data_IF_410874399493
#
_entry.id   IF_410874399493
#
_cell.length_a   1.000
_cell.length_b   1.000
_cell.length_c   1.000
_cell.angle_alpha   90.00
_cell.angle_beta   90.00
_cell.angle_gamma   90.00
#
_symmetry.space_group_name_H-M   'P 1'
#
loop_
_entity.id
_entity.type
_entity.pdbx_description
1 polymer ?
#
# COMPACT_ATOMS: atom_id res chain seq x y z
N UNK A 1 82.38 -53.49 37.10
CA UNK A 1 83.93 -53.32 35.51
C UNK A 1 82.65 -52.99 34.56
N UNK A 2 83.19 -52.13 33.62
CA UNK A 2 84.39 -51.68 33.38
C UNK A 2 84.42 -50.08 33.07
N UNK A 3 85.48 -49.23 33.05
CA UNK A 3 85.40 -47.78 32.68
C UNK A 3 85.81 -47.11 31.04
N UNK A 4 85.04 -46.17 31.40
CA UNK A 4 85.10 -44.78 30.38
C UNK A 4 86.53 -45.47 29.20
N UNK A 5 86.19 -44.55 27.71
CA UNK A 5 86.43 -43.13 27.75
C UNK A 5 86.38 -42.82 26.53
N UNK A 6 86.35 -40.79 26.04
CA UNK A 6 86.64 -40.18 25.56
C UNK A 6 85.99 -39.35 24.29
N UNK A 7 85.19 -38.07 24.90
CA UNK A 7 85.95 -36.99 23.89
C UNK A 7 85.54 -36.75 22.61
N UNK A 8 84.92 -35.69 21.91
CA UNK A 8 85.42 -34.71 20.55
C UNK A 8 83.72 -33.97 20.96
N UNK A 9 84.88 -32.69 21.39
CA UNK A 9 83.26 -31.42 20.83
C UNK A 9 83.74 -31.34 19.27
N UNK A 10 82.72 -30.38 18.72
CA UNK A 10 82.96 -29.26 18.14
C UNK A 10 82.03 -28.36 18.00
N UNK A 11 82.52 -26.90 18.13
CA UNK A 11 82.10 -26.01 17.46
C UNK A 11 80.31 -25.08 17.69
N UNK A 12 80.64 -24.04 18.30
CA UNK A 12 79.61 -23.22 18.22
C UNK A 12 79.49 -22.22 17.05
N UNK A 13 78.04 -22.54 16.55
CA UNK A 13 77.99 -21.52 14.98
C UNK A 13 76.43 -20.65 16.00
N UNK A 14 76.45 -19.51 15.90
CA UNK A 14 75.80 -18.25 16.66
C UNK A 14 74.28 -18.65 15.34
N UNK A 15 73.27 -18.80 15.08
CA UNK A 15 72.73 -19.14 14.23
C UNK A 15 72.09 -17.81 14.66
N UNK A 16 72.00 -16.80 14.13
CA UNK A 16 70.92 -15.12 14.19
C UNK A 16 69.85 -15.51 13.37
N UNK A 17 69.36 -15.89 14.04
CA UNK A 17 67.35 -16.48 13.17
C UNK A 17 66.85 -15.89 14.56
N UNK A 18 66.97 -15.11 15.68
CA UNK A 18 65.88 -14.82 16.45
C UNK A 18 65.49 -13.12 15.98
N UNK A 19 66.09 -12.76 14.87
CA UNK A 19 65.51 -11.59 14.62
C UNK A 19 65.01 -11.15 13.14
N UNK A 20 64.05 -12.28 12.60
CA UNK A 20 63.97 -11.98 11.23
C UNK A 20 62.42 -12.21 10.92
N UNK A 21 61.81 -13.10 11.87
CA UNK A 21 60.75 -13.66 12.14
C UNK A 21 60.01 -12.11 12.60
N UNK A 22 60.21 -11.13 13.75
CA UNK A 22 59.55 -10.02 14.01
C UNK A 22 59.35 -8.68 13.09
N UNK A 23 60.81 -9.18 12.19
CA UNK A 23 60.66 -8.24 10.78
C UNK A 23 59.52 -8.44 9.93
N UNK A 24 59.54 -9.83 9.53
CA UNK A 24 58.84 -10.19 8.55
C UNK A 24 56.92 -10.10 8.58
N UNK A 25 56.63 -10.17 9.98
CA UNK A 25 55.34 -10.36 10.70
C UNK A 25 55.33 -8.81 10.51
N UNK A 26 56.48 -7.58 10.94
CA UNK A 26 55.70 -6.44 10.56
C UNK A 26 55.37 -5.61 8.86
N UNK A 27 56.46 -6.64 8.32
CA UNK A 27 56.43 -5.91 6.60
C UNK A 27 55.16 -6.70 6.16
N UNK A 28 54.34 -7.92 6.79
CA UNK A 28 53.12 -8.31 6.10
C UNK A 28 52.17 -7.57 6.95
N UNK A 29 52.42 -6.81 8.18
CA UNK A 29 51.69 -6.22 8.49
C UNK A 29 50.71 -4.65 7.21
N UNK A 30 52.59 -4.57 7.69
CA UNK A 30 52.33 -3.01 6.47
C UNK A 30 51.86 -3.41 5.05
N UNK A 31 52.34 -4.54 4.07
CA UNK A 31 51.75 -4.75 3.09
C UNK A 31 50.17 -4.97 3.51
N UNK A 32 49.56 -5.54 4.88
CA UNK A 32 48.15 -5.52 4.59
C UNK A 32 47.49 -4.41 4.80
N UNK A 33 48.07 -3.53 5.58
CA UNK A 33 47.86 -2.55 5.71
C UNK A 33 47.64 -1.28 4.35
N UNK A 34 49.00 -1.51 3.64
CA UNK A 34 48.96 -0.94 2.40
C UNK A 34 47.62 -1.92 1.00
N UNK A 35 47.61 -2.76 1.26
CA UNK A 35 46.36 -3.64 0.46
C UNK A 35 44.99 -2.81 0.92
N UNK A 36 44.28 -2.87 2.33
CA UNK A 36 43.54 -2.32 2.41
C UNK A 36 43.04 -0.79 2.23
N UNK A 37 44.42 0.26 2.34
CA UNK A 37 44.45 1.33 1.74
C UNK A 37 44.59 1.87 0.50
N UNK A 38 44.96 0.40 -0.57
CA UNK A 38 44.55 0.94 -1.87
C UNK A 38 43.28 -0.03 -2.56
N UNK A 39 43.16 -0.67 -1.87
CA UNK A 39 41.89 -1.36 -1.75
C UNK A 39 40.88 -0.40 -1.02
N UNK A 40 40.27 0.43 -1.65
CA UNK A 40 39.16 1.36 -0.80
C UNK A 40 38.80 1.24 -2.42
N UNK A 41 37.67 0.68 -2.90
CA UNK A 41 37.27 0.77 -4.67
C UNK A 41 36.18 2.02 -3.62
N UNK A 42 36.92 3.24 -4.10
CA UNK A 42 36.32 4.55 -4.82
C UNK A 42 35.44 4.05 -5.74
N UNK A 43 34.96 3.44 -6.46
CA UNK A 43 34.04 3.54 -7.02
C UNK A 43 32.32 4.36 -6.68
N UNK A 44 33.06 5.27 -6.50
CA UNK A 44 31.65 6.51 -5.84
C UNK A 44 31.54 6.48 -7.86
N UNK A 45 30.23 5.82 -8.11
CA UNK A 45 29.74 5.40 -9.08
C UNK A 45 29.72 6.95 -9.97
N UNK A 46 30.33 7.31 -11.07
CA UNK A 46 30.73 8.48 -11.49
C UNK A 46 29.10 8.20 -12.79
N UNK A 47 28.25 7.72 -12.11
CA UNK A 47 26.72 7.69 -12.78
C UNK A 47 25.74 8.47 -12.87
N UNK A 48 25.78 9.34 -10.98
CA UNK A 48 24.92 10.50 -11.04
C UNK A 48 24.88 11.39 -11.53
N UNK A 49 25.96 11.88 -12.61
CA UNK A 49 25.91 13.02 -13.31
C UNK A 49 25.51 12.77 -15.24
N UNK A 50 25.34 12.06 -15.63
CA UNK A 50 24.46 11.31 -16.61
C UNK A 50 22.58 10.94 -16.66
N UNK A 51 22.59 11.03 -15.56
CA UNK A 51 20.74 11.51 -15.63
C UNK A 51 20.83 12.31 -14.90
N UNK A 52 20.05 13.42 -16.16
CA UNK A 52 20.13 14.75 -15.70
C UNK A 52 19.10 14.58 -15.23
N UNK A 53 18.57 15.54 -14.04
CA UNK A 53 17.63 15.91 -13.12
C UNK A 53 16.12 16.21 -14.35
N UNK A 54 15.56 15.32 -14.96
CA UNK A 54 14.46 15.62 -15.66
C UNK A 54 14.05 17.35 -15.68
N UNK A 55 15.16 18.35 -16.12
CA UNK A 55 14.79 19.75 -16.59
C UNK A 55 13.06 20.04 -16.15
N UNK A 56 12.79 19.96 -14.85
CA UNK A 56 11.25 20.90 -14.01
C UNK A 56 10.79 21.77 -15.26
N UNK A 57 10.14 21.41 -16.19
CA UNK A 57 9.78 22.54 -17.18
C UNK A 57 8.89 23.16 -16.29
N UNK A 58 9.10 24.71 -15.84
CA UNK A 58 8.12 25.26 -14.55
C UNK A 58 6.38 25.56 -15.17
N UNK A 59 6.55 24.99 -17.11
CA UNK A 59 5.27 25.40 -17.80
C UNK A 59 4.29 24.29 -18.14
N UNK A 60 4.70 22.93 -17.45
CA UNK A 60 4.13 21.77 -17.40
C UNK A 60 2.91 21.57 -16.79
N UNK A 61 1.58 21.66 -17.28
CA UNK A 61 0.08 21.57 -16.39
C UNK A 61 0.34 20.25 -15.64
N UNK A 62 -0.55 19.90 -15.26
CA UNK A 62 -0.01 19.26 -13.81
C UNK A 62 -0.95 17.72 -14.18
N UNK A 63 0.15 16.53 -14.76
CA UNK A 63 -0.45 15.21 -15.55
C UNK A 63 -1.63 14.90 -14.68
N UNK A 64 -2.97 14.84 -16.04
CA UNK A 64 -3.89 13.69 -14.78
C UNK A 64 -3.47 12.17 -15.19
N UNK A 65 -2.99 12.07 -14.12
CA UNK A 65 -2.79 9.91 -14.16
C UNK A 65 -3.86 9.21 -13.92
N UNK A 66 -5.26 9.96 -14.09
CA UNK A 66 -6.30 8.79 -13.93
C UNK A 66 -6.82 8.24 -15.64
N UNK A 67 -6.55 8.99 -16.41
CA UNK A 67 -6.29 8.76 -17.72
C UNK A 67 -5.54 8.23 -18.63
N UNK A 68 -5.83 7.40 -19.47
CA UNK A 68 -4.73 6.36 -19.95
C UNK A 68 -5.23 5.19 -20.53
N UNK A 69 -3.99 4.18 -20.76
CA UNK A 69 -3.98 2.93 -20.85
C UNK A 69 -2.87 1.73 -20.42
N UNK A 70 -3.33 0.70 -20.29
CA UNK A 70 -2.44 -0.20 -19.97
C UNK A 70 -1.96 -0.69 -21.49
N UNK A 71 -0.25 -0.84 -20.95
CA UNK A 71 0.69 -0.94 -22.24
C UNK A 71 1.38 -2.17 -22.08
N UNK A 72 1.77 -3.04 -22.29
CA UNK A 72 2.64 -4.32 -22.00
C UNK A 72 3.97 -3.43 -22.44
N UNK A 73 4.96 -3.76 -21.02
CA UNK A 73 6.26 -3.55 -21.45
C UNK A 73 7.28 -4.56 -22.06
N UNK A 74 7.72 -4.05 -23.02
CA UNK A 74 8.34 -5.46 -24.28
C UNK A 74 9.72 -5.55 -23.22
N UNK A 75 10.10 -5.17 -22.74
CA UNK A 75 11.21 -5.17 -21.75
C UNK A 75 11.20 -5.80 -20.47
N UNK A 76 11.98 -6.84 -19.82
CA UNK A 76 11.61 -7.77 -18.20
C UNK A 76 12.60 -6.35 -17.68
N UNK A 77 11.28 -5.87 -16.83
CA UNK A 77 11.92 -4.54 -15.63
C UNK A 77 12.07 -5.11 -14.37
N UNK A 78 13.40 -4.79 -13.74
CA UNK A 78 13.50 -5.18 -12.70
C UNK A 78 12.45 -5.21 -11.44
N UNK A 79 12.26 -6.74 -10.72
CA UNK A 79 11.38 -6.34 -9.86
C UNK A 79 11.68 -5.39 -8.52
N UNK A 80 10.70 -4.39 -8.32
CA UNK A 80 10.66 -3.61 -6.72
C UNK A 80 11.03 -4.57 -5.84
N UNK A 81 10.27 -5.44 -6.02
CA UNK A 81 10.41 -6.76 -4.89
C UNK A 81 9.56 -7.65 -5.43
N UNK A 82 10.14 -9.37 -5.12
CA UNK A 82 9.01 -10.60 -5.56
C UNK A 82 8.25 -11.10 -4.17
N UNK A 83 8.08 -12.49 -4.82
CA UNK A 83 7.04 -12.56 -3.90
C UNK A 83 7.51 -13.17 -2.70
N UNK A 84 8.67 -13.22 -2.25
CA UNK A 84 9.16 -14.14 -1.23
C UNK A 84 9.12 -12.69 0.14
N UNK A 85 8.29 -11.46 -0.16
CA UNK A 85 7.88 -10.40 0.86
C UNK A 85 7.06 -10.98 2.14
N UNK A 86 7.46 -11.17 2.95
CA UNK A 86 6.95 -12.07 4.31
C UNK A 86 5.57 -11.24 4.47
N UNK A 87 5.61 -9.76 4.29
CA UNK A 87 4.14 -9.00 4.84
C UNK A 87 2.34 -9.22 3.66
N UNK A 88 3.13 -9.76 2.39
CA UNK A 88 2.75 -10.35 1.30
C UNK A 88 1.25 -11.32 2.05
N UNK A 89 0.32 -11.02 2.03
CA UNK A 89 -0.73 -11.94 2.64
C UNK A 89 -0.97 -13.24 1.58
N UNK A 90 -0.71 -14.62 2.00
CA UNK A 90 -0.94 -15.88 1.56
C UNK A 90 -1.95 -15.48 0.17
N UNK A 91 -3.34 -15.02 0.42
CA UNK A 91 -4.30 -15.11 -0.60
C UNK A 91 -4.43 -13.85 -1.34
N UNK A 92 -3.19 -13.20 -1.29
CA UNK A 92 -2.58 -11.99 -2.31
C UNK A 92 -1.65 -12.47 -2.88
N UNK A 93 -0.69 -13.46 -3.05
CA UNK A 93 0.52 -14.32 -3.34
C UNK A 93 0.48 -14.75 -4.33
N UNK A 94 -0.23 -14.41 -5.33
CA UNK A 94 -0.41 -14.85 -6.87
C UNK A 94 0.55 -15.58 -7.29
N UNK A 95 2.16 -15.24 -7.12
CA UNK A 95 3.41 -16.10 -8.11
C UNK A 95 3.38 -16.99 -7.26
N UNK A 96 3.80 -17.05 -6.03
CA UNK A 96 3.37 -18.03 -5.05
C UNK A 96 2.58 -19.11 -4.54
N UNK A 97 1.38 -18.96 -5.11
CA UNK A 97 0.45 -19.96 -5.09
C UNK A 97 0.53 -20.70 -6.36
N UNK A 98 1.09 -20.07 -7.74
CA UNK A 98 1.24 -20.67 -9.30
C UNK A 98 -0.05 -20.42 -9.95
N UNK A 99 -0.87 -18.88 -9.58
CA UNK A 99 -1.31 -18.55 -10.44
C UNK A 99 -0.87 -18.08 -11.73
N UNK A 100 -1.43 -19.20 -12.59
CA UNK A 100 -0.77 -19.13 -14.29
C UNK A 100 -0.37 -17.76 -15.18
N UNK A 101 -0.74 -16.65 -15.22
CA UNK A 101 -0.51 -15.13 -15.40
C UNK A 101 0.37 -14.46 -14.35
N UNK A 102 0.42 -14.83 -12.88
CA UNK A 102 1.03 -14.15 -12.09
C UNK A 102 2.43 -13.32 -12.28
N UNK A 103 3.11 -14.04 -13.15
CA UNK A 103 4.34 -13.09 -13.15
C UNK A 103 3.80 -12.13 -14.74
N UNK A 104 3.33 -12.72 -15.29
CA UNK A 104 2.68 -11.70 -16.80
C UNK A 104 2.22 -10.26 -15.98
N UNK A 105 1.55 -10.29 -15.10
CA UNK A 105 0.46 -9.00 -14.34
C UNK A 105 1.87 -7.62 -14.24
N UNK A 106 3.27 -8.33 -14.04
CA UNK A 106 4.34 -7.52 -13.78
C UNK A 106 4.43 -6.60 -15.19
N UNK A 107 4.53 -7.18 -16.38
CA UNK A 107 4.67 -6.76 -17.65
C UNK A 107 3.79 -5.46 -17.87
N UNK A 108 2.32 -5.23 -17.28
CA UNK A 108 1.43 -4.24 -17.85
C UNK A 108 2.00 -2.58 -16.83
N UNK A 109 1.96 -2.09 -17.61
CA UNK A 109 2.50 -0.95 -17.31
C UNK A 109 1.29 0.58 -17.62
N UNK A 110 0.75 1.12 -16.68
CA UNK A 110 -0.26 2.32 -16.97
C UNK A 110 0.45 3.25 -17.61
N UNK A 111 0.54 4.21 -18.94
CA UNK A 111 0.45 5.17 -19.73
C UNK A 111 -0.58 6.18 -19.73
N UNK A 112 -0.48 7.26 -18.48
CA UNK A 112 -1.31 8.20 -18.94
C UNK A 112 -1.19 9.17 -20.22
N UNK A 113 -2.51 9.53 -20.77
CA UNK A 113 -2.50 9.96 -22.00
C UNK A 113 -1.79 11.13 -22.69
N UNK A 114 -1.27 11.78 -21.66
CA UNK A 114 -0.70 13.17 -21.76
C UNK A 114 0.64 13.71 -20.82
N UNK A 115 1.05 12.58 -20.71
CA UNK A 115 2.43 12.31 -19.78
C UNK A 115 3.14 11.22 -19.39
N UNK A 116 4.31 11.18 -18.75
CA UNK A 116 4.52 9.85 -18.50
C UNK A 116 4.53 9.25 -16.97
N UNK A 117 4.00 8.04 -16.30
CA UNK A 117 4.18 7.49 -15.14
C UNK A 117 5.07 7.23 -14.92
N UNK A 118 6.54 7.70 -14.00
CA UNK A 118 7.40 7.25 -13.53
C UNK A 118 7.00 6.14 -12.56
N UNK A 119 7.61 5.21 -12.15
CA UNK A 119 7.73 4.33 -11.74
C UNK A 119 8.64 4.20 -10.24
N UNK A 120 7.90 4.02 -9.02
CA UNK A 120 8.49 4.74 -7.82
C UNK A 120 9.50 3.70 -7.41
N UNK A 121 10.89 4.49 -7.90
CA UNK A 121 12.11 4.33 -7.03
C UNK A 121 12.20 4.39 -5.00
N UNK A 122 12.35 2.76 -5.06
CA UNK A 122 12.17 2.57 -3.17
C UNK A 122 13.58 3.29 -2.59
N UNK A 123 14.59 3.65 -3.20
CA UNK A 123 15.59 4.08 -2.41
C UNK A 123 15.24 5.61 -2.43
N UNK A 124 14.78 5.95 -3.79
CA UNK A 124 14.23 7.80 -4.05
C UNK A 124 13.25 7.89 -2.87
N UNK A 125 11.89 6.75 -2.96
CA UNK A 125 11.32 7.36 -1.82
C UNK A 125 12.11 7.39 -0.83
N UNK A 126 12.57 6.51 -0.10
CA UNK A 126 12.84 6.26 1.60
C UNK A 126 14.13 7.58 1.97
N UNK A 127 14.87 7.87 0.62
CA UNK A 127 15.43 9.41 0.87
C UNK A 127 15.16 10.80 1.05
N UNK A 128 13.90 10.71 -0.32
CA UNK A 128 12.63 11.59 0.25
C UNK A 128 11.78 12.17 1.35
N UNK A 129 11.19 11.23 1.56
CA UNK A 129 10.62 11.31 2.42
C UNK A 129 11.11 10.80 4.12
N UNK A 130 12.85 11.61 4.02
CA UNK A 130 13.29 10.90 5.80
C UNK A 130 12.33 11.85 6.40
N UNK A 131 12.09 11.33 7.80
CA UNK A 131 11.92 12.14 9.46
C UNK A 131 10.22 12.16 8.58
N UNK A 132 9.27 11.54 8.29
CA UNK A 132 8.31 11.36 7.73
C UNK A 132 7.39 10.33 8.04
N UNK A 133 6.29 10.68 8.72
CA UNK A 133 4.91 9.38 9.02
C UNK A 133 3.87 9.47 7.90
N UNK A 134 3.72 7.97 7.12
CA UNK A 134 2.68 8.07 6.46
C UNK A 134 1.66 6.96 6.77
N UNK A 135 0.59 7.33 7.10
CA UNK A 135 -1.06 6.18 7.11
C UNK A 135 -1.82 6.28 5.96
N UNK A 136 -1.98 4.74 6.42
CA UNK A 136 -2.95 4.20 5.08
C UNK A 136 -3.82 4.03 6.03
N UNK A 137 -5.49 4.78 5.76
CA UNK A 137 -6.27 4.46 6.56
C UNK A 137 -7.78 4.25 5.75
N UNK A 138 -8.34 3.14 6.43
CA UNK A 138 -9.17 2.39 5.37
C UNK A 138 -9.35 1.08 5.53
N UNK A 139 -9.96 0.40 4.25
CA UNK A 139 -10.42 -0.85 4.22
C UNK A 139 -9.64 -1.60 4.25
N UNK A 140 -9.44 -3.25 3.66
CA UNK A 140 -8.82 -4.23 3.31
C UNK A 140 -7.63 -3.72 1.66
N UNK A 141 -8.21 -2.57 1.34
CA UNK A 141 -7.84 -2.54 0.05
C UNK A 141 -6.73 -1.56 0.84
N UNK A 142 -6.91 -0.55 1.57
CA UNK A 142 -6.15 0.18 1.55
C UNK A 142 -4.97 -0.64 2.39
N UNK A 143 -5.07 -1.76 2.72
CA UNK A 143 -3.93 -3.02 3.64
C UNK A 143 -2.98 -3.37 2.37
N UNK A 144 -3.72 -3.90 1.20
CA UNK A 144 -3.32 -4.52 0.16
C UNK A 144 -2.38 -3.36 -0.49
N UNK A 145 -2.34 -2.20 -0.88
CA UNK A 145 -1.71 -0.74 -1.22
C UNK A 145 -0.20 -0.64 -0.27
N UNK A 146 -0.91 -0.74 1.21
CA UNK A 146 0.43 -0.22 2.08
C UNK A 146 1.15 -1.76 2.09
N UNK A 147 0.91 -2.68 2.22
CA UNK A 147 1.85 -4.01 2.12
C UNK A 147 2.30 -4.08 0.55
N UNK A 148 1.99 -3.43 -0.54
CA UNK A 148 2.66 -3.31 -2.04
C UNK A 148 3.80 -2.44 -1.60
N UNK A 149 3.43 -1.07 -1.07
CA UNK A 149 4.54 0.10 -0.43
C UNK A 149 5.29 -0.59 0.37
N UNK A 150 5.42 -1.27 1.62
CA UNK A 150 6.15 -1.49 2.66
C UNK A 150 7.09 -2.49 2.19
N UNK A 151 6.74 -3.62 0.71
CA UNK A 151 7.54 -4.48 0.72
C UNK A 151 8.30 -4.13 -0.74
N UNK A 152 8.08 -3.14 -1.44
CA UNK A 152 8.87 -2.24 -2.15
C UNK A 152 9.97 -1.30 -1.22
N UNK A 153 9.69 -0.69 -0.29
CA UNK A 153 10.85 -0.27 0.39
C UNK A 153 11.81 -1.11 0.98
N UNK A 154 11.21 -2.27 1.75
CA UNK A 154 11.98 -3.39 2.59
C UNK A 154 12.50 -3.91 1.81
N UNK A 155 13.04 -4.30 -0.13
CA UNK A 155 13.62 -4.55 -1.09
C UNK A 155 14.81 -3.94 -1.17
N UNK A 156 15.03 -2.62 -0.40
CA UNK A 156 16.28 -2.12 -0.65
C UNK A 156 16.51 -1.22 0.72
N UNK A 157 15.65 -1.70 2.04
CA UNK A 157 16.43 -1.28 3.39
C UNK A 157 15.88 -2.45 3.98
N UNK A 158 17.24 -2.45 4.73
CA UNK A 158 17.69 -3.48 5.91
C UNK A 158 17.22 -3.10 7.47
N UNK A 159 17.39 -1.67 7.93
CA UNK A 159 16.91 -1.32 8.98
C UNK A 159 15.60 -1.29 8.98
N UNK A 160 15.08 -2.01 8.89
CA UNK A 160 13.48 -2.36 9.42
C UNK A 160 13.02 -2.26 10.52
N UNK A 161 12.35 -2.09 11.58
CA UNK A 161 11.14 -2.29 12.41
C UNK A 161 10.28 -2.58 12.89
N UNK A 162 9.38 -3.71 12.88
CA UNK A 162 7.92 -4.04 13.02
C UNK A 162 7.72 -2.86 14.65
N UNK A 163 6.79 -1.24 14.16
CA UNK A 163 6.33 -0.76 15.19
C UNK A 163 5.21 0.02 14.35
N UNK A 164 4.20 0.09 15.21
CA UNK A 164 3.00 1.22 15.16
C UNK A 164 2.89 2.46 15.95
N UNK A 165 1.79 3.34 15.51
CA UNK A 165 1.58 4.23 16.15
C UNK A 165 0.33 3.73 17.05
N UNK A 166 -0.33 4.63 17.80
CA UNK A 166 -1.73 4.16 18.16
C UNK A 166 -3.17 3.95 17.43
N UNK A 167 -3.99 2.93 18.06
CA UNK A 167 -4.90 2.60 16.63
C UNK A 167 -4.52 1.90 15.16
N UNK A 168 -3.45 2.34 15.48
CA UNK A 168 -3.09 1.39 13.61
C UNK A 168 -3.20 -0.04 13.72
N UNK A 169 -3.46 -0.94 13.09
CA UNK A 169 -3.43 -2.39 12.80
C UNK A 169 -1.90 -2.21 12.15
N UNK A 170 -1.34 -1.63 11.93
CA UNK A 170 -0.10 -2.52 11.18
C UNK A 170 1.09 -1.12 10.98
N UNK A 171 2.24 -1.51 11.28
CA UNK A 171 3.41 -0.38 11.16
C UNK A 171 4.72 -1.11 10.89
N UNK A 172 5.76 -0.24 9.90
CA UNK A 172 6.94 -0.10 9.99
C UNK A 172 7.57 0.90 10.45
N UNK A 173 8.81 0.84 10.47
CA UNK A 173 9.68 1.88 10.86
C UNK A 173 11.26 1.60 9.94
N UNK A 174 11.72 2.48 8.81
CA UNK A 174 12.77 2.05 8.40
C UNK A 174 13.68 3.33 9.14
N UNK A 175 14.60 2.21 9.78
CA UNK A 175 15.49 3.00 10.97
C UNK A 175 16.46 4.39 10.58
N UNK A 176 17.09 3.96 9.14
CA UNK A 176 18.19 4.83 8.44
C UNK A 176 17.73 5.70 7.87
N UNK A 177 16.18 5.87 7.47
CA UNK A 177 15.71 7.49 7.08
C UNK A 177 14.54 7.92 7.74
N UNK A 178 14.43 6.97 9.46
CA UNK A 178 13.36 7.62 10.76
C UNK A 178 11.79 7.84 9.49
N UNK A 179 11.69 6.85 8.64
CA UNK A 179 10.46 6.73 8.10
C UNK A 179 9.76 5.68 8.68
N UNK A 180 8.50 6.31 9.33
CA UNK A 180 7.52 5.08 9.46
C UNK A 180 5.88 5.31 8.63
N UNK A 181 5.81 3.80 7.71
CA UNK A 181 4.50 3.44 7.49
C UNK A 181 3.23 2.58 8.51
N UNK A 182 2.22 3.05 8.50
CA UNK A 182 1.52 2.16 9.21
C UNK A 182 0.08 2.32 8.07
N UNK A 183 -1.03 1.34 8.75
CA UNK A 183 -2.04 1.08 7.74
C UNK A 183 -3.16 1.28 9.35
N UNK A 184 -4.09 1.97 9.54
CA UNK A 184 -5.22 1.65 10.24
C UNK A 184 -6.91 1.42 9.54
N UNK A 185 -6.65 0.23 10.06
CA UNK A 185 -7.90 -0.29 10.04
C UNK A 185 -9.25 0.17 10.13
N UNK A 186 -10.08 0.68 9.49
CA UNK A 186 -11.49 0.78 9.07
C UNK A 186 -12.17 0.93 7.91
N UNK A 187 -13.41 0.62 8.10
CA UNK A 187 -14.00 0.05 6.77
C UNK A 187 -15.00 0.93 6.43
N UNK A 188 -15.88 2.04 7.29
CA UNK A 188 -16.67 2.46 6.93
C UNK A 188 -15.89 4.25 7.65
N UNK A 189 -14.94 4.54 7.94
CA UNK A 189 -14.03 6.29 8.26
C UNK A 189 -15.04 5.71 10.13
N UNK A 190 -16.44 6.10 10.31
CA UNK A 190 -16.86 6.59 11.26
C UNK A 190 -17.26 4.87 12.07
N UNK A 191 -17.50 5.54 13.40
CA UNK A 191 -17.86 4.12 14.66
C UNK A 191 -18.91 3.54 13.95
N UNK A 192 -18.77 2.52 13.87
CA UNK A 192 -20.10 1.45 13.89
C UNK A 192 -20.21 -0.10 14.78
N UNK A 193 -21.13 -0.50 15.08
CA UNK A 193 -21.21 -1.68 15.66
C UNK A 193 -23.28 -2.34 15.61
N UNK A 194 -23.19 -3.02 16.41
CA UNK A 194 -24.13 -3.88 16.54
C UNK A 194 -25.46 -3.24 16.77
N UNK A 195 -26.73 -3.25 16.95
CA UNK A 195 -27.87 -2.31 17.71
C UNK A 195 -28.60 -3.32 17.64
N UNK A 196 -29.65 -3.26 18.81
CA UNK A 196 -30.47 -4.19 19.27
C UNK A 196 -31.65 -2.99 19.86
N UNK A 197 -33.17 -3.26 19.62
CA UNK A 197 -34.01 -2.71 19.90
C UNK A 197 -33.89 -2.68 21.95
N UNK A 198 -34.06 -1.51 22.24
CA UNK A 198 -34.17 -1.67 23.72
C UNK A 198 -35.55 -2.02 24.10
N UNK A 199 -35.85 -2.61 25.39
CA UNK A 199 -37.40 -3.02 26.05
C UNK A 199 -37.90 -1.88 26.51
N UNK A 200 -37.06 -1.00 26.83
CA UNK A 200 -37.70 0.67 26.82
C UNK A 200 -38.56 1.65 25.53
N UNK A 201 -38.52 0.96 24.50
CA UNK A 201 -38.65 1.55 23.18
C UNK A 201 -37.72 2.26 22.56
N UNK A 202 -38.26 3.33 21.66
CA UNK A 202 -37.14 4.42 20.96
C UNK A 202 -38.07 4.25 19.78
N UNK A 203 -37.65 5.97 18.60
CA UNK A 203 -38.31 5.77 17.59
C UNK A 203 -37.47 5.17 16.69
N UNK A 204 -36.57 3.99 16.43
CA UNK A 204 -36.57 3.06 15.62
C UNK A 204 -37.67 2.05 15.60
N UNK A 205 -37.64 1.68 17.16
CA UNK A 205 -38.28 0.33 17.42
C UNK A 205 -40.16 0.84 17.30
N UNK A 206 -40.16 1.93 17.64
CA UNK A 206 -41.72 2.68 17.08
C UNK A 206 -42.10 2.31 15.14
N UNK A 207 -40.60 2.40 14.57
CA UNK A 207 -40.86 1.92 13.35
C UNK A 207 -40.95 0.49 12.97
N UNK A 208 -40.88 -0.77 13.95
CA UNK A 208 -40.77 -2.03 14.15
C UNK A 208 -39.16 -2.80 13.94
N UNK A 209 -38.63 -1.54 13.91
CA UNK A 209 -36.69 -1.87 13.74
C UNK A 209 -36.50 -3.16 15.02
N UNK A 210 -35.81 -4.16 14.94
CA UNK A 210 -35.59 -5.04 15.72
C UNK A 210 -34.42 -5.13 16.46
N UNK A 211 -33.09 -4.98 15.19
CA UNK A 211 -31.90 -4.88 15.15
C UNK A 211 -31.47 -4.46 13.79
N UNK A 212 -29.99 -4.16 14.26
CA UNK A 212 -29.40 -3.45 12.95
C UNK A 212 -27.89 -3.30 13.32
N UNK A 213 -27.53 -2.27 12.62
CA UNK A 213 -25.49 -1.94 12.74
C UNK A 213 -25.82 -0.30 13.02
N UNK A 214 -25.98 -0.27 14.43
CA UNK A 214 -25.53 1.82 14.15
C UNK A 214 -24.30 1.90 14.04
N UNK A 215 -24.45 2.91 13.35
CA UNK A 215 -23.33 3.98 12.22
C UNK A 215 -23.12 5.10 12.63
N UNK A 216 -22.70 5.66 13.43
CA UNK A 216 -22.44 7.30 13.98
C UNK A 216 -21.76 7.90 13.03
N UNK A 217 -22.77 8.72 12.19
CA UNK A 217 -21.74 8.91 11.23
C UNK A 217 -21.04 10.77 11.35
N UNK A 218 -21.20 11.40 12.49
CA UNK A 218 -20.30 11.99 13.25
C UNK A 218 -19.29 11.67 14.77
N UNK A 219 -19.26 10.62 14.42
CA UNK A 219 -17.94 10.02 14.95
C UNK A 219 -16.73 9.36 14.36
N UNK A 220 -15.92 9.62 14.23
CA UNK A 220 -14.36 8.95 13.70
C UNK A 220 -14.20 7.81 14.44
N UNK A 221 -14.01 6.66 13.52
CA UNK A 221 -13.88 5.04 14.11
C UNK A 221 -12.29 5.34 14.88
N UNK A 222 -12.28 5.00 16.00
CA UNK A 222 -10.98 4.83 17.07
C UNK A 222 -9.68 4.20 16.66
N UNK A 223 -9.60 3.34 15.65
CA UNK A 223 -8.39 3.26 15.01
C UNK A 223 -7.76 3.89 14.02
N UNK A 224 -8.61 4.95 13.76
CA UNK A 224 -7.83 6.12 13.41
C UNK A 224 -7.80 7.59 13.78
N UNK A 225 -8.76 7.30 14.39
CA UNK A 225 -8.75 9.15 14.90
C UNK A 225 -7.84 10.02 15.38
N UNK A 226 -6.48 9.55 15.76
CA UNK A 226 -5.12 10.01 16.18
C UNK A 226 -4.24 9.64 14.89
N UNK A 227 -4.84 9.16 13.41
CA UNK A 227 -4.06 9.06 12.49
C UNK A 227 -3.52 10.54 12.21
N UNK A 228 -4.69 12.03 12.03
CA UNK A 228 -4.65 13.03 11.22
C UNK A 228 -3.36 13.82 11.97
N UNK A 229 -2.93 13.51 13.26
CA UNK A 229 -2.12 14.54 14.19
C UNK A 229 -1.09 13.83 14.32
N UNK A 230 -0.74 12.28 13.91
CA UNK A 230 0.66 11.60 13.91
C UNK A 230 1.26 11.57 12.29
N UNK A 231 0.82 11.75 11.52
CA UNK A 231 0.85 11.28 9.97
C UNK A 231 1.53 12.25 9.26
N UNK A 232 2.41 12.54 8.39
CA UNK A 232 2.98 13.51 7.84
C UNK A 232 2.05 13.17 6.11
N UNK A 233 1.75 12.37 6.10
CA UNK A 233 0.94 11.79 4.94
C UNK A 233 0.04 10.73 5.17
N UNK A 234 -1.44 11.11 4.60
CA UNK A 234 -2.35 10.18 4.70
C UNK A 234 -3.23 9.83 3.59
N UNK A 235 -3.49 8.88 3.51
CA UNK A 235 -4.17 8.04 2.38
C UNK A 235 -5.40 7.55 2.70
N UNK A 236 -6.46 7.93 2.86
CA UNK A 236 -7.74 7.57 3.02
C UNK A 236 -8.49 6.96 1.98
N UNK A 237 -9.74 5.82 1.86
CA UNK A 237 -10.54 5.09 1.54
C UNK A 237 -11.70 4.31 2.33
N UNK A 238 -12.63 4.24 1.40
CA UNK A 238 -13.83 3.91 1.81
C UNK A 238 -14.70 3.31 0.54
N UNK A 239 -15.10 1.81 0.93
CA UNK A 239 -16.47 1.79 0.03
C UNK A 239 -17.39 0.80 -0.23
N UNK A 240 -16.20 -0.45 -0.16
CA UNK A 240 -17.03 -1.94 -0.43
C UNK A 240 -17.91 -2.74 0.95
N UNK A 241 -17.56 -1.62 1.97
CA UNK A 241 -18.81 -1.69 2.82
C UNK A 241 -20.08 -1.09 2.82
N UNK A 242 -20.50 0.00 2.17
CA UNK A 242 -21.59 0.76 1.77
C UNK A 242 -22.07 -0.28 1.29
N UNK A 243 -21.63 -0.80 0.02
CA UNK A 243 -22.87 -1.48 -0.81
C UNK A 243 -22.46 -3.17 -0.13
N UNK A 244 -22.30 -3.61 0.57
CA UNK A 244 -22.26 -5.38 1.61
C UNK A 244 -23.53 -5.36 1.62
N UNK A 245 -24.61 -5.99 0.82
CA UNK A 245 -25.72 -7.03 1.65
C UNK A 245 -25.41 -8.15 2.49
N UNK A 246 -24.25 -8.83 2.13
CA UNK A 246 -23.61 -9.97 3.39
C UNK A 246 -23.54 -9.54 4.36
N UNK A 247 -23.31 -8.01 4.81
CA UNK A 247 -22.52 -7.47 6.54
C UNK A 247 -23.47 -6.93 6.43
N UNK A 248 -24.25 -5.98 5.52
CA UNK A 248 -25.47 -4.85 6.17
C UNK A 248 -26.71 -5.59 5.12
N UNK A 249 -27.97 -6.35 5.51
CA UNK A 249 -28.69 -6.96 5.09
C UNK A 249 -29.73 -5.93 5.02
N UNK A 250 -30.46 -5.52 4.13
CA UNK A 250 -31.21 -3.82 3.91
C UNK A 250 -32.37 -3.94 5.33
N UNK A 251 -33.18 -5.64 5.13
CA UNK A 251 -34.05 -5.52 6.35
C UNK A 251 -33.83 -6.37 7.08
N UNK A 252 -32.88 -7.65 7.23
CA UNK A 252 -32.79 -8.09 8.59
C UNK A 252 -31.92 -7.71 9.26
N UNK A 253 -30.38 -7.00 8.85
CA UNK A 253 -29.53 -6.26 9.85
C UNK A 253 -29.27 -4.82 9.22
N UNK A 254 -30.02 -3.78 8.96
CA UNK A 254 -29.82 -2.67 8.36
C UNK A 254 -28.43 -1.46 8.45
N UNK A 255 -28.50 -0.87 8.22
CA UNK A 255 -27.32 0.32 8.67
C UNK A 255 -28.54 1.19 8.91
N UNK A 256 -28.10 1.27 10.19
CA UNK A 256 -29.23 2.51 11.09
C UNK A 256 -28.03 3.64 11.41
N UNK A 257 -28.23 4.88 11.13
CA UNK A 257 -27.68 6.06 11.28
C UNK A 257 -27.90 7.01 12.43
N UNK A 258 -27.01 7.22 13.09
CA UNK A 258 -26.63 8.30 14.25
C UNK A 258 -26.06 9.44 13.93
N UNK A 259 -26.72 10.32 14.17
CA UNK A 259 -25.96 11.99 14.07
C UNK A 259 -26.51 12.55 15.79
N UNK A 260 -25.42 12.96 16.34
CA UNK A 260 -25.30 13.48 17.76
C UNK A 260 -25.80 12.76 18.46
N UNK A 261 -25.90 11.29 18.40
CA UNK A 261 -26.17 10.20 19.34
C UNK A 261 -27.72 9.93 19.23
N UNK A 262 -28.31 10.80 18.37
CA UNK A 262 -30.15 10.79 17.65
C UNK A 262 -30.00 9.49 16.74
N UNK A 263 -30.99 8.71 16.47
CA UNK A 263 -31.49 8.25 15.02
C UNK A 263 -31.67 9.03 14.06
N UNK A 264 -31.12 9.26 12.52
CA UNK A 264 -32.04 9.68 11.59
C UNK A 264 -33.12 9.51 10.97
N UNK A 265 -33.86 10.01 10.99
CA UNK A 265 -35.28 9.57 10.97
C UNK A 265 -36.13 10.26 9.66
N UNK A 266 -36.69 9.76 8.19
CA UNK A 266 -37.15 8.58 8.76
C UNK A 266 -35.71 7.59 7.83
N UNK A 267 -35.06 6.01 8.21
CA UNK A 267 -34.62 5.64 7.75
C UNK A 267 -33.67 5.64 6.37
N UNK A 268 -32.66 6.05 6.73
CA UNK A 268 -32.05 6.49 4.98
C UNK A 268 -31.13 5.33 4.99
N UNK A 269 -31.13 5.32 3.32
CA UNK A 269 -30.34 4.23 2.57
C UNK A 269 -28.67 4.51 2.67
N UNK A 270 -28.28 3.66 2.63
CA UNK A 270 -26.13 3.61 2.34
C UNK A 270 -25.68 5.13 1.78
N UNK A 271 -26.67 5.16 0.72
CA UNK A 271 -26.17 6.46 -0.44
C UNK A 271 -26.26 7.44 0.79
N UNK A 272 -27.08 8.23 1.10
CA UNK A 272 -27.11 9.37 1.61
C UNK A 272 -25.85 8.89 3.18
N UNK A 273 -25.95 8.03 3.88
CA UNK A 273 -25.17 7.18 4.80
C UNK A 273 -23.87 8.14 4.74
N UNK A 274 -23.00 7.44 3.54
CA UNK A 274 -21.88 7.85 2.87
C UNK A 274 -21.87 9.40 2.80
N UNK A 275 -22.60 10.03 2.50
CA UNK A 275 -22.80 11.30 2.22
C UNK A 275 -22.57 12.11 3.51
N UNK A 276 -23.12 11.34 4.64
CA UNK A 276 -23.13 12.11 5.61
C UNK A 276 -21.61 11.85 6.66
N UNK A 277 -21.53 10.27 6.27
CA UNK A 277 -19.94 9.93 6.79
C UNK A 277 -18.81 10.82 6.48
N UNK A 278 -18.84 11.06 5.30
CA UNK A 278 -17.83 11.48 4.45
C UNK A 278 -17.84 13.19 4.74
N UNK A 279 -19.07 13.62 5.12
CA UNK A 279 -19.39 15.07 5.72
C UNK A 279 -18.32 15.53 6.79
N UNK A 280 -18.83 14.92 7.89
CA UNK A 280 -18.34 15.07 9.36
C UNK A 280 -16.33 14.04 9.35
N UNK A 281 -16.28 13.27 8.97
CA UNK A 281 -15.02 12.57 8.53
C UNK A 281 -14.13 13.72 8.04
N UNK A 282 -14.16 13.76 6.68
CA UNK A 282 -13.42 14.80 6.15
C UNK A 282 -13.27 16.02 6.88
N UNK A 283 -14.34 16.65 7.83
CA UNK A 283 -14.44 17.77 9.01
C UNK A 283 -13.25 17.63 9.98
N UNK A 284 -13.42 16.64 10.10
CA UNK A 284 -12.92 16.00 11.54
C UNK A 284 -10.80 15.51 11.15
N UNK A 285 -10.77 15.10 10.10
CA UNK A 285 -9.15 14.81 9.57
C UNK A 285 -9.14 16.19 9.23
N UNK A 286 -9.58 17.14 8.70
CA UNK A 286 -8.89 18.56 8.33
C UNK A 286 -8.34 19.31 9.90
N UNK A 287 -9.57 19.56 10.67
CA UNK A 287 -9.26 20.16 11.63
C UNK A 287 -8.10 19.52 12.62
N UNK A 288 -8.00 18.33 12.67
CA UNK A 288 -6.99 17.37 13.23
C UNK A 288 -5.31 17.32 12.68
N UNK A 289 -5.43 17.59 11.62
CA UNK A 289 -4.23 16.92 10.51
C UNK A 289 -3.31 17.90 11.15
N UNK A 290 -2.11 17.38 10.93
CA UNK A 290 -0.65 17.88 11.36
C UNK A 290 -0.18 18.92 10.35
N UNK A 291 0.35 20.53 11.14
CA UNK A 291 0.54 21.28 10.13
C UNK A 291 1.43 20.89 8.88
N UNK A 292 1.22 20.86 7.91
CA UNK A 292 1.36 20.94 6.47
C UNK A 292 1.54 19.40 5.76
N UNK A 293 0.51 18.92 6.63
CA UNK A 293 0.59 17.26 6.36
C UNK A 293 -0.01 17.25 5.16
N UNK A 294 -0.10 16.30 4.50
CA UNK A 294 -0.45 15.70 3.03
C UNK A 294 -1.71 14.86 2.72
N UNK A 295 -2.70 14.87 2.61
CA UNK A 295 -4.20 14.09 2.92
C UNK A 295 -5.05 13.63 1.37
N UNK A 296 -4.63 12.57 1.26
CA UNK A 296 -5.76 12.25 -0.40
C UNK A 296 -6.36 11.39 -0.27
N UNK A 297 -7.51 11.14 -0.56
CA UNK A 297 -8.37 10.00 -0.83
C UNK A 297 -8.19 9.55 -1.83
N UNK A 298 -8.23 8.04 -1.92
CA UNK A 298 -7.80 7.20 -2.75
C UNK A 298 -9.66 6.60 -3.20
N UNK A 299 -9.58 6.62 -5.07
CA UNK A 299 -10.88 6.50 -5.06
C UNK A 299 -11.60 5.06 -5.29
N UNK A 300 -12.40 4.92 -5.21
CA UNK A 300 -13.21 3.12 -4.93
C UNK A 300 -12.41 2.02 -5.94
N UNK A 301 -11.74 0.81 -5.29
CA UNK A 301 -10.98 0.10 -5.62
C UNK A 301 -12.23 -1.15 -6.28
N UNK A 302 -11.77 -1.04 -7.84
CA UNK A 302 -13.37 -1.75 -8.42
C UNK A 302 -13.12 -3.66 -8.02
N UNK A 303 -14.23 -4.06 -7.95
CA UNK A 303 -14.37 -5.65 -8.15
C UNK A 303 -14.49 -5.79 -9.29
N UNK A 304 -14.37 -7.39 -10.21
CA UNK A 304 -14.44 -7.50 -11.51
C UNK A 304 -15.28 -9.18 -11.25
N UNK A 305 -16.93 -9.04 -10.71
CA UNK A 305 -17.40 -10.04 -10.67
C UNK A 305 -18.22 -10.27 -12.07
N UNK A 306 -18.35 -11.30 -12.64
CA UNK A 306 -18.51 -12.06 -14.03
C UNK A 306 -19.41 -13.02 -14.04
N UNK A 307 -20.84 -13.36 -14.81
CA UNK A 307 -21.20 -14.30 -14.72
C UNK A 307 -22.49 -14.18 -13.78
N UNK A 308 -22.29 -13.19 -12.35
CA UNK A 308 -23.70 -13.09 -11.58
C UNK A 308 -22.77 -12.40 -10.59
N UNK A 309 -23.25 -11.84 -9.53
CA UNK A 309 -22.80 -11.52 -8.15
C UNK A 309 -21.61 -12.52 -7.14
N UNK A 310 -20.70 -11.57 -6.10
CA UNK A 310 -19.96 -12.59 -5.23
C UNK A 310 -20.84 -13.85 -4.86
N UNK A 311 -22.56 -13.82 -4.71
CA UNK A 311 -23.17 -14.82 -3.96
C UNK A 311 -24.10 -15.81 -4.82
N UNK A 312 -24.38 -15.01 -6.31
CA UNK A 312 -24.87 -15.62 -7.29
C UNK A 312 -24.03 -16.35 -8.37
N UNK A 313 -23.12 -16.99 -7.78
CA UNK A 313 -21.88 -17.76 -9.00
C UNK A 313 -20.94 -16.95 -9.63
N UNK A 314 -20.91 -15.57 -9.46
CA UNK A 314 -19.98 -14.72 -9.89
C UNK A 314 -18.37 -15.44 -10.26
N UNK A 315 -17.31 -14.90 -10.90
CA UNK A 315 -16.14 -15.26 -11.08
C UNK A 315 -15.16 -13.85 -11.61
N UNK A 316 -14.15 -14.25 -11.19
CA UNK A 316 -12.90 -13.22 -11.81
C UNK A 316 -11.55 -14.11 -12.53
N UNK A 317 -11.77 -14.99 -13.44
CA UNK A 317 -11.16 -15.98 -14.19
C UNK A 317 -10.07 -15.41 -15.40
N UNK A 318 -10.10 -13.93 -15.50
CA UNK A 318 -9.52 -13.50 -16.82
C UNK A 318 -7.53 -13.55 -16.43
N UNK A 319 -7.48 -13.64 -17.76
CA UNK A 319 -6.00 -13.54 -17.73
C UNK A 319 -5.26 -12.81 -17.99
N UNK A 320 -5.90 -11.34 -18.88
CA UNK A 320 -5.56 -10.25 -19.40
C UNK A 320 -6.80 -9.07 -19.05
N UNK A 321 -5.82 -7.74 -19.35
CA UNK A 321 -7.33 -7.03 -19.02
C UNK A 321 -7.98 -6.65 -19.60
N UNK A 322 -9.25 -5.92 -19.21
CA UNK A 322 -10.38 -6.08 -20.25
C UNK A 322 -10.40 -4.86 -21.09
N UNK A 323 -10.59 -5.15 -22.45
CA UNK A 323 -11.02 -3.93 -23.21
C UNK A 323 -11.97 -2.68 -22.82
N UNK A 324 -11.99 -1.65 -23.50
CA UNK A 324 -13.20 -0.69 -23.10
C UNK A 324 -13.83 -0.55 -22.82
N UNK A 325 -14.48 -1.41 -24.44
CA UNK A 325 -16.09 -1.68 -24.36
C UNK A 325 -16.62 -2.65 -23.35
N UNK A 326 -15.75 -3.95 -22.65
CA UNK A 326 -15.78 -4.65 -21.54
C UNK A 326 -16.31 -3.98 -20.64
N UNK A 327 -15.05 -2.86 -20.26
CA UNK A 327 -14.93 -1.70 -19.07
C UNK A 327 -16.28 -1.20 -18.88
N UNK A 328 -17.07 -0.60 -19.92
CA UNK A 328 -18.07 -0.32 -19.95
C UNK A 328 -19.65 -0.48 -19.51
N UNK A 329 -19.43 -2.09 -20.55
CA UNK A 329 -20.20 -2.87 -20.31
C UNK A 329 -20.23 -3.62 -18.43
N UNK A 330 -18.86 -3.83 -17.33
CA UNK A 330 -19.10 -4.32 -16.55
C UNK A 330 -19.34 -3.37 -15.49
N UNK A 331 -19.15 -2.30 -15.44
CA UNK A 331 -19.31 -1.23 -14.66
C UNK A 331 -20.38 -0.28 -15.14
N UNK A 332 -21.13 -0.38 -16.31
CA UNK A 332 -22.17 1.24 -16.51
C UNK A 332 -23.80 1.05 -15.48
N UNK A 333 -23.22 2.71 -14.88
CA UNK A 333 -24.14 2.54 -13.81
C UNK A 333 -25.61 2.42 -14.60
N UNK A 334 -25.55 3.20 -15.66
CA UNK A 334 -27.36 3.56 -16.39
C UNK A 334 -27.51 1.72 -16.44
N UNK A 335 -26.94 1.05 -16.91
CA UNK A 335 -27.66 -0.44 -17.00
C UNK A 335 -27.26 -1.38 -15.82
N UNK A 336 -27.10 -0.78 -14.47
CA UNK A 336 -26.90 -1.34 -13.22
C UNK A 336 -26.07 -2.69 -13.37
N UNK A 337 -24.60 -2.76 -14.52
CA UNK A 337 -23.62 -3.29 -14.11
C UNK A 337 -23.69 -4.15 -12.92
N UNK A 338 -22.78 -5.52 -12.85
CA UNK A 338 -22.73 -6.18 -11.76
C UNK A 338 -21.84 -5.30 -10.94
N UNK A 339 -21.07 -4.50 -11.81
CA UNK A 339 -19.94 -3.96 -10.29
C UNK A 339 -20.04 -2.62 -10.99
N UNK A 340 -21.08 -2.17 -10.71
CA UNK A 340 -21.21 -0.51 -11.65
C UNK A 340 -21.65 0.15 -9.68
N UNK A 341 -21.25 -0.21 -8.68
CA UNK A 341 -21.44 0.32 -7.54
C UNK A 341 -19.61 1.35 -7.48
N UNK A 342 -18.84 0.71 -7.93
CA UNK A 342 -17.74 1.32 -8.35
C UNK A 342 -18.06 2.83 -8.09
N UNK A 343 -18.51 3.20 -9.48
CA UNK A 343 -18.82 4.56 -10.14
C UNK A 343 -20.01 5.13 -9.14
N UNK A 344 -20.69 4.59 -8.39
CA UNK A 344 -21.71 4.79 -7.63
C UNK A 344 -21.25 6.01 -6.45
N UNK A 345 -20.19 4.95 -5.84
CA UNK A 345 -18.97 5.41 -4.72
C UNK A 345 -18.56 6.34 -5.22
N UNK A 346 -18.24 6.58 -5.97
CA UNK A 346 -17.08 7.55 -6.49
C UNK A 346 -17.70 8.69 -6.57
N UNK A 347 -19.28 8.88 -7.08
CA UNK A 347 -19.96 10.18 -7.30
C UNK A 347 -19.99 10.74 -5.87
N UNK A 348 -20.50 10.39 -5.08
CA UNK A 348 -20.16 10.81 -3.44
C UNK A 348 -18.64 11.09 -3.13
N UNK A 349 -17.73 10.27 -3.03
CA UNK A 349 -16.87 10.73 -3.34
C UNK A 349 -16.21 12.17 -3.14
N UNK A 350 -16.59 12.36 -4.75
CA UNK A 350 -15.99 13.30 -6.02
C UNK A 350 -17.05 14.77 -5.53
N UNK A 351 -18.41 14.76 -4.73
CA UNK A 351 -19.17 15.16 -4.19
C UNK A 351 -18.85 15.91 -2.97
N UNK A 352 -18.14 14.90 -2.25
CA UNK A 352 -17.79 15.56 -0.92
C UNK A 352 -16.53 16.32 -0.74
N UNK A 353 -15.74 15.74 -1.84
CA UNK A 353 -14.36 16.06 -1.73
C UNK A 353 -13.90 17.84 -2.15
N UNK A 354 -15.29 17.71 -3.57
CA UNK A 354 -15.13 18.92 -4.24
C UNK A 354 -14.64 20.69 -3.24
N UNK A 355 -14.97 20.63 -2.09
CA UNK A 355 -14.54 21.80 -1.46
C UNK A 355 -13.62 21.49 -0.32
N UNK A 356 -13.24 20.31 -0.13
CA UNK A 356 -12.15 19.89 0.90
C UNK A 356 -10.88 20.32 0.37
N UNK A 357 -9.98 19.95 1.20
CA UNK A 357 -8.24 19.77 1.62
C UNK A 357 -7.85 18.55 0.82
N UNK A 358 -8.84 17.90 0.15
CA UNK A 358 -8.03 16.19 0.23
C UNK A 358 -7.94 16.48 -1.41
N UNK A 359 -6.36 15.42 -1.67
CA UNK A 359 -5.95 15.42 -3.06
C UNK A 359 -6.47 14.59 -3.32
N UNK A 360 -7.39 14.46 -4.64
CA UNK A 360 -7.54 12.79 -5.11
C UNK A 360 -6.67 11.68 -5.37
N UNK A 361 -6.49 10.85 -5.20
CA UNK A 361 -5.84 9.85 -5.73
C UNK A 361 -6.59 8.73 -6.43
N UNK A 362 -6.50 9.09 -7.58
CA UNK A 362 -7.65 8.30 -8.83
C UNK A 362 -7.28 7.60 -9.41
N UNK A 363 -7.65 5.95 -8.69
CA UNK A 363 -6.91 4.79 -9.06
C UNK A 363 -7.59 4.30 -9.97
N UNK A 364 -9.08 4.19 -10.03
CA UNK A 364 -10.39 3.83 -10.37
C UNK A 364 -10.57 3.45 -11.43
N UNK A 365 -10.29 4.26 -12.50
CA UNK A 365 -10.41 3.89 -14.11
C UNK A 365 -9.63 3.03 -14.40
N UNK A 366 -8.21 3.37 -14.16
CA UNK A 366 -7.03 2.02 -14.41
C UNK A 366 -7.20 0.33 -13.97
N UNK A 367 -8.20 0.40 -12.94
CA UNK A 367 -8.24 -0.51 -11.76
C UNK A 367 -9.59 -1.54 -12.54
N UNK A 368 -10.22 -0.90 -13.40
CA UNK A 368 -11.31 -1.70 -13.92
C UNK A 368 -10.38 -2.38 -15.05
N UNK A 369 -9.65 -1.69 -15.93
CA UNK A 369 -9.17 -2.54 -16.65
C UNK A 369 -8.63 -4.00 -16.46
N UNK A 370 -8.78 -4.05 -14.68
CA UNK A 370 -7.42 -4.99 -14.24
C UNK A 370 -7.96 -6.20 -13.81
N UNK A 371 -9.00 -6.68 -14.60
CA UNK A 371 -10.27 -8.01 -14.54
C UNK A 371 -8.69 -8.91 -14.38
N UNK A 372 -7.50 -9.26 -14.70
CA UNK A 372 -6.81 -10.37 -14.78
C UNK A 372 -5.75 -10.48 -13.39
N UNK A 373 -6.06 -9.17 -12.53
CA UNK A 373 -5.04 -8.70 -11.33
C UNK A 373 -5.79 -9.34 -9.82
N UNK A 374 -6.69 -10.08 -9.91
CA UNK A 374 -7.20 -10.82 -9.36
C UNK A 374 -6.63 -11.86 -8.47
N UNK A 375 -6.69 -12.37 -7.05
CA UNK A 375 -6.48 -13.47 -6.82
C UNK A 375 -7.18 -13.99 -7.43
N UNK A 376 -8.79 -14.37 -7.33
CA UNK A 376 -9.57 -15.37 -7.94
C UNK A 376 -9.61 -16.64 -6.81
N UNK A 377 -9.25 -17.84 -7.07
CA UNK A 377 -8.85 -19.10 -6.35
C UNK A 377 -7.70 -19.01 -5.83
N UNK A 378 -6.67 -18.08 -5.86
CA UNK A 378 -5.36 -18.52 -5.54
C UNK A 378 -5.57 -18.21 -4.15
N UNK A 379 -4.15 -19.35 -2.94
CA UNK A 379 -4.37 -19.04 -1.60
C UNK A 379 -5.41 -20.21 -1.09
N UNK A 380 -5.96 -21.50 -1.94
CA UNK A 380 -6.74 -22.72 -1.65
C UNK A 380 -7.97 -22.10 -0.77
N UNK A 381 -8.31 -20.99 -1.47
CA UNK A 381 -10.06 -20.44 -0.93
C UNK A 381 -10.99 -21.23 -1.69
N UNK A 382 -12.61 -21.47 -0.92
CA UNK A 382 -13.49 -21.97 -1.34
C UNK A 382 -14.41 -21.11 -2.47
N UNK A 383 -13.97 -20.01 -2.31
CA UNK A 383 -14.53 -18.60 -2.52
C UNK A 383 -14.18 -17.43 -3.50
N UNK A 384 -13.93 -16.95 -4.81
CA UNK A 384 -12.82 -16.46 -5.56
C UNK A 384 -13.00 -15.08 -5.26
N UNK A 385 -11.79 -14.64 -4.80
CA UNK A 385 -11.49 -13.23 -4.41
C UNK A 385 -11.19 -12.19 -5.91
N UNK A 386 -12.53 -11.39 -6.05
CA UNK A 386 -12.42 -10.63 -7.03
C UNK A 386 -12.43 -9.38 -6.58
N UNK A 387 -12.18 -9.11 -5.07
CA UNK A 387 -12.01 -7.82 -5.16
C UNK A 387 -10.54 -7.21 -4.63
N UNK A 388 -9.37 -8.08 -3.99
CA UNK A 388 -8.27 -7.47 -3.69
C UNK A 388 -7.36 -7.98 -4.87
N UNK A 389 -6.37 -7.36 -5.00
CA UNK A 389 -5.12 -7.81 -5.84
C UNK A 389 -3.81 -8.20 -5.90
N UNK A 390 -3.81 -9.13 -6.28
CA UNK A 390 -2.52 -10.11 -6.63
C UNK A 390 -0.97 -8.95 -6.30
N UNK A 391 -0.20 -9.44 -5.65
CA UNK A 391 0.91 -8.69 -5.01
C UNK A 391 2.28 -9.44 -5.77
N UNK A 392 3.41 -9.21 -6.20
CA UNK A 392 3.34 -7.52 -6.98
C UNK A 392 2.32 -8.03 -8.07
N UNK A 393 1.66 -6.69 -8.49
CA UNK A 393 1.03 -6.46 -9.09
C UNK A 393 0.46 -4.94 -9.32
N UNK A 394 -1.34 -4.58 -9.63
CA UNK A 394 -1.67 -3.48 -9.65
C UNK A 394 -1.47 -2.08 -8.40
N UNK A 395 -1.33 -2.59 -7.37
CA UNK A 395 -1.26 -1.46 -6.10
C UNK A 395 0.13 -0.76 -6.32
N UNK A 396 1.00 -1.43 -6.56
CA UNK A 396 2.71 -0.87 -7.23
C UNK A 396 2.00 0.17 -7.97
N UNK A 397 1.01 0.06 -9.14
CA UNK A 397 1.11 1.29 -9.51
C UNK A 397 -0.02 2.20 -9.09
N UNK A 398 -0.70 2.11 -7.84
CA UNK A 398 -1.36 2.80 -7.33
C UNK A 398 -0.40 3.50 -6.38
N UNK A 399 1.22 2.84 -5.75
CA UNK A 399 1.85 3.49 -5.45
C UNK A 399 2.82 4.54 -6.67
N UNK A 400 2.87 4.18 -7.36
CA UNK A 400 3.46 4.52 -8.63
C UNK A 400 2.68 6.85 -8.52
N UNK A 401 1.12 5.90 -8.89
CA UNK A 401 0.24 7.27 -8.87
C UNK A 401 0.64 8.35 -7.34
N UNK A 402 0.67 7.73 -6.36
CA UNK A 402 0.54 8.58 -5.53
C UNK A 402 2.37 9.06 -5.16
N UNK A 403 3.11 8.58 -5.43
CA UNK A 403 4.51 8.80 -5.78
C UNK A 403 4.53 9.98 -6.58
N UNK A 404 3.98 10.15 -7.48
CA UNK A 404 4.11 11.37 -9.15
C UNK A 404 3.34 12.09 -8.56
N UNK A 405 2.12 12.09 -7.60
CA UNK A 405 1.06 12.95 -6.31
C UNK A 405 2.06 13.70 -5.84
N UNK A 406 3.07 12.66 -4.92
CA UNK A 406 3.73 13.86 -3.86
C UNK A 406 4.94 14.80 -4.50
N UNK A 407 4.94 14.05 -5.73
CA UNK A 407 6.35 15.64 -5.97
C UNK A 407 5.68 16.00 -6.80
N UNK A 408 4.56 15.95 -7.72
CA UNK A 408 3.78 17.23 -8.20
C UNK A 408 3.91 18.63 -7.83
N UNK A 409 2.84 18.48 -6.40
CA UNK A 409 2.87 19.26 -5.36
C UNK A 409 3.58 20.27 -4.45
N UNK A 410 4.88 19.45 -4.38
CA UNK A 410 5.89 20.15 -4.01
C UNK A 410 6.87 21.33 -5.14
N UNK A 411 5.93 21.87 -6.15
CA UNK A 411 6.49 23.11 -6.62
C UNK A 411 5.86 24.59 -6.11
#
# INVERSE_FOLDING_TARGET
MAAKPTTRRPLSTLSSFSCFVPFLCLVSLLLFALFFSAARPSVVSRYDDLLGEPTRDKNRRPCNYSDGAWVLDPDPVALRYDHTCREIFKGWNCIASGKLNGRDLLRWRWQPSRCSLPRLDPLRFLRRFRNTNIGFVGDSLSRNMYVSLVCMLRSVSRGVRKWRPAGADRGFTFLDYNLTVAYHRTNLLVRYGRWSASDNGGALESLGIKQGYRVDVDVPEHTWAEAPSFHHILIFNTGHWWWAPSKFDPEQSPMLFFEKGLPVLPPVPPEIGIDLALKHMISYAERRAAKGARTFFRTQSPRHFEGGDWNRGGSCRRREPLLSHEVEELFSVEKNATNAEVRVINQHLHKALRRSSFQILDITRMSEFRADAHPSTTGRKKHEDCMHWCLPGLTDTWNDVLMAALEDSTG
#
